data_IF_825140102620
#
_entry.id   IF_825140102620
#
_cell.length_a   1.000
_cell.length_b   1.000
_cell.length_c   1.000
_cell.angle_alpha   90.00
_cell.angle_beta   90.00
_cell.angle_gamma   90.00
#
_symmetry.space_group_name_H-M   'P 1'
#
loop_
_entity.id
_entity.type
_entity.pdbx_description
1 polymer ?
#
# COMPACT_ATOMS: atom_id res chain seq x y z
N UNK A 1 13.51 -20.17 -13.91
CA UNK A 1 13.47 -18.70 -14.54
C UNK A 1 13.74 -17.74 -13.60
N UNK A 2 15.53 -17.12 -13.18
CA UNK A 2 16.27 -16.68 -11.87
C UNK A 2 15.25 -15.35 -11.84
N UNK A 3 14.81 -15.29 -10.33
CA UNK A 3 14.71 -14.39 -9.60
C UNK A 3 15.28 -13.14 -10.06
N UNK A 4 14.72 -12.05 -10.99
CA UNK A 4 15.63 -10.63 -11.60
C UNK A 4 14.81 -10.00 -11.10
N UNK A 5 14.70 -10.00 -9.27
CA UNK A 5 14.67 -8.59 -8.23
C UNK A 5 15.36 -8.55 -7.57
N UNK A 6 16.62 -7.92 -8.57
CA UNK A 6 17.91 -7.83 -7.31
C UNK A 6 18.03 -6.70 -6.10
N UNK A 7 18.46 -7.24 -5.00
CA UNK A 7 18.65 -6.83 -3.86
C UNK A 7 18.33 -5.25 -3.98
N UNK A 8 17.54 -4.43 -2.94
CA UNK A 8 17.07 -3.40 -2.95
C UNK A 8 18.40 -2.50 -2.81
N UNK A 9 19.19 -1.23 -3.19
CA UNK A 9 20.42 -0.57 -2.67
C UNK A 9 20.91 -0.15 -1.45
N UNK A 10 19.54 -0.44 -0.41
CA UNK A 10 19.56 0.21 1.15
C UNK A 10 19.79 -1.48 1.66
N UNK A 11 20.00 -2.41 1.25
CA UNK A 11 19.91 -3.49 2.02
C UNK A 11 21.29 -4.33 1.95
N UNK A 12 21.98 -3.27 0.75
CA UNK A 12 23.59 -3.35 0.36
C UNK A 12 24.23 -2.70 1.57
N UNK A 13 23.87 -1.54 1.90
CA UNK A 13 24.29 -0.19 2.33
C UNK A 13 23.69 0.07 3.65
N UNK A 14 23.24 -0.34 4.47
CA UNK A 14 22.40 -0.23 5.42
C UNK A 14 22.02 -1.42 6.82
N UNK A 15 22.51 -2.15 6.74
CA UNK A 15 22.13 -3.87 7.41
C UNK A 15 21.38 -3.50 9.34
N UNK A 16 22.30 -2.69 9.60
CA UNK A 16 21.90 -2.43 10.92
C UNK A 16 20.93 -1.62 11.23
N UNK A 17 20.06 -0.65 10.00
CA UNK A 17 18.70 -0.12 10.32
C UNK A 17 18.02 -0.60 10.35
N UNK A 18 18.02 -1.90 9.08
CA UNK A 18 17.17 -3.19 8.57
C UNK A 18 16.98 -3.65 9.90
N UNK A 19 17.89 -3.95 10.55
CA UNK A 19 17.81 -5.30 11.70
C UNK A 19 16.95 -4.55 12.92
N UNK A 20 16.53 -3.18 13.06
CA UNK A 20 16.30 -2.57 14.16
C UNK A 20 14.24 -2.78 13.46
N UNK A 21 14.46 -2.11 11.91
CA UNK A 21 12.91 -2.69 11.32
C UNK A 21 12.54 -3.50 11.58
N UNK A 22 13.38 -5.09 11.51
CA UNK A 22 13.00 -6.01 11.35
C UNK A 22 12.13 -6.88 12.70
N UNK A 23 12.91 -6.25 13.42
CA UNK A 23 12.54 -6.78 14.98
C UNK A 23 11.53 -5.87 15.38
N UNK A 24 11.46 -4.52 15.13
CA UNK A 24 10.11 -3.77 15.18
C UNK A 24 8.48 -4.16 14.56
N UNK A 25 8.92 -4.79 13.33
CA UNK A 25 8.26 -5.21 12.39
C UNK A 25 7.22 -6.23 12.91
N UNK A 26 8.17 -7.63 13.82
CA UNK A 26 7.45 -8.72 14.00
C UNK A 26 6.84 -8.27 15.37
N UNK A 27 6.94 -7.57 16.20
CA UNK A 27 7.09 -7.51 17.53
C UNK A 27 5.00 -6.66 17.61
N UNK A 28 4.47 -7.74 18.38
CA UNK A 28 2.64 -7.10 18.19
C UNK A 28 2.61 -5.72 19.08
N UNK A 29 3.94 -5.44 20.03
CA UNK A 29 3.61 -4.45 20.55
C UNK A 29 4.20 -3.16 19.70
N UNK A 30 4.42 -3.13 18.40
CA UNK A 30 4.66 -2.28 17.94
C UNK A 30 3.78 -2.00 16.85
N UNK A 31 3.07 -2.65 17.14
CA UNK A 31 1.20 -2.61 15.99
C UNK A 31 0.52 -1.73 16.86
N UNK A 32 0.54 -1.51 18.28
CA UNK A 32 -0.32 -0.46 18.75
C UNK A 32 -0.05 0.94 18.77
N UNK A 33 -1.04 1.90 18.05
CA UNK A 33 -0.77 2.86 18.25
C UNK A 33 -0.96 3.78 19.36
N UNK A 34 0.10 4.63 20.15
CA UNK A 34 0.07 5.22 21.42
C UNK A 34 -0.43 6.77 21.15
N UNK A 35 -1.85 6.87 21.22
CA UNK A 35 -2.33 8.03 21.03
C UNK A 35 -3.67 7.64 22.28
N UNK A 36 -4.75 8.78 22.47
CA UNK A 36 -5.87 8.56 23.33
C UNK A 36 -7.00 8.48 22.23
N UNK A 37 -8.05 7.81 22.64
CA UNK A 37 -9.42 7.61 22.09
C UNK A 37 -9.78 8.75 21.24
N UNK A 38 -9.83 9.99 22.25
CA UNK A 38 -9.71 11.07 22.22
C UNK A 38 -9.19 11.87 20.72
N UNK A 39 -8.25 11.64 20.46
CA UNK A 39 -7.31 12.28 19.40
C UNK A 39 -7.42 11.62 18.18
N UNK A 40 -7.36 10.34 18.12
CA UNK A 40 -8.09 9.28 16.76
C UNK A 40 -9.35 9.09 16.50
N UNK A 41 -10.62 9.82 17.47
CA UNK A 41 -11.79 9.99 16.99
C UNK A 41 -11.98 11.42 16.18
N UNK A 42 -10.60 12.52 17.16
CA UNK A 42 -10.84 13.54 15.88
C UNK A 42 -9.62 13.25 14.65
N UNK A 43 -8.71 12.23 14.49
CA UNK A 43 -8.64 12.39 13.18
C UNK A 43 -9.47 11.71 12.18
N UNK A 44 -9.91 10.22 12.87
CA UNK A 44 -11.08 9.70 11.94
C UNK A 44 -11.93 10.90 11.28
N UNK A 45 -12.80 11.85 12.35
CA UNK A 45 -13.41 12.87 11.73
C UNK A 45 -13.21 13.49 10.74
N UNK A 46 -11.77 13.74 11.04
CA UNK A 46 -11.63 14.97 9.27
C UNK A 46 -10.59 14.05 8.52
N UNK A 47 -11.31 12.71 8.68
CA UNK A 47 -10.72 11.48 7.23
C UNK A 47 -11.73 12.11 6.30
N UNK A 48 -11.42 12.78 4.99
CA UNK A 48 -12.12 12.82 4.08
C UNK A 48 -13.20 11.69 3.36
N UNK A 49 -14.11 11.75 3.01
CA UNK A 49 -15.29 10.84 2.80
C UNK A 49 -15.27 10.74 1.24
N UNK A 50 -14.57 11.57 0.71
CA UNK A 50 -14.75 12.52 -0.73
C UNK A 50 -13.54 11.40 -1.13
N UNK A 51 -13.26 10.33 -2.19
CA UNK A 51 -12.40 9.65 -2.40
C UNK A 51 -11.68 9.86 -3.43
N UNK A 52 -12.06 10.79 -4.43
CA UNK A 52 -11.84 11.66 -5.81
C UNK A 52 -10.28 12.86 -5.00
N UNK A 53 -11.22 13.92 -4.18
CA UNK A 53 -10.71 14.97 -3.33
C UNK A 53 -9.17 13.84 -3.12
N UNK A 54 -9.28 13.32 -1.94
CA UNK A 54 -7.97 12.14 -1.57
C UNK A 54 -7.08 11.60 -3.17
N UNK A 55 -7.49 10.77 -3.78
CA UNK A 55 -6.92 10.41 -5.16
C UNK A 55 -5.92 12.11 -5.54
N UNK A 56 -6.81 12.88 -6.12
CA UNK A 56 -5.89 14.36 -6.09
C UNK A 56 -4.85 15.07 -5.55
N UNK A 57 -5.35 14.56 -3.99
CA UNK A 57 -4.24 15.01 -2.98
C UNK A 57 -2.92 14.53 -3.08
N UNK A 58 -3.54 12.68 -3.49
CA UNK A 58 -2.08 11.94 -3.27
C UNK A 58 -1.17 11.53 -5.13
N UNK A 59 -2.13 12.09 -5.66
CA UNK A 59 -1.65 12.35 -6.85
C UNK A 59 -0.53 13.20 -7.53
N UNK A 60 -1.41 15.02 -6.26
CA UNK A 60 -0.63 16.17 -6.39
C UNK A 60 0.89 15.83 -5.31
N UNK A 61 0.28 15.37 -4.46
CA UNK A 61 2.27 14.30 -3.57
C UNK A 61 3.01 13.84 -4.39
N UNK A 62 2.74 12.92 -4.85
CA UNK A 62 3.46 12.11 -5.70
C UNK A 62 4.35 13.35 -6.96
N UNK A 63 4.02 14.27 -7.44
CA UNK A 63 4.09 15.12 -8.18
C UNK A 63 4.74 16.02 -7.34
N UNK A 64 4.97 16.88 -6.55
CA UNK A 64 5.63 17.23 -5.85
C UNK A 64 6.70 16.85 -5.33
N UNK A 65 7.27 15.43 -4.71
CA UNK A 65 7.51 14.28 -4.66
C UNK A 65 8.86 14.53 -5.63
N UNK A 66 8.33 14.29 -6.90
CA UNK A 66 8.99 13.68 -8.08
C UNK A 66 9.59 15.30 -8.49
N UNK A 67 8.92 16.10 -8.30
CA UNK A 67 9.68 17.87 -8.67
C UNK A 67 10.77 17.78 -7.47
N UNK A 68 10.65 17.72 -6.34
CA UNK A 68 11.52 18.00 -5.88
C UNK A 68 12.78 16.77 -5.44
N UNK A 69 12.32 15.82 -5.95
CA UNK A 69 13.38 14.64 -6.14
C UNK A 69 13.64 14.26 -7.49
N UNK A 70 13.64 14.92 -8.81
CA UNK A 70 13.90 14.58 -10.12
C UNK A 70 14.91 13.84 -10.40
N UNK A 71 15.93 13.30 -9.72
CA UNK A 71 16.54 12.23 -9.78
C UNK A 71 15.89 10.64 -9.97
N UNK A 72 14.89 10.79 -9.42
CA UNK A 72 14.29 10.19 -8.85
C UNK A 72 13.04 9.15 -10.15
N UNK A 73 12.55 10.25 -10.99
CA UNK A 73 11.90 10.29 -12.14
C UNK A 73 12.05 9.00 -13.14
N UNK A 74 13.46 8.41 -13.39
CA UNK A 74 14.44 8.06 -13.98
C UNK A 74 13.97 6.53 -13.39
N UNK A 75 13.59 6.54 -12.34
CA UNK A 75 13.53 5.04 -11.40
C UNK A 75 12.60 4.78 -11.51
N UNK A 76 11.07 5.21 -11.66
CA UNK A 76 10.01 5.51 -12.12
C UNK A 76 9.85 5.20 -13.60
N UNK A 77 10.88 5.10 -14.69
CA UNK A 77 10.43 5.07 -15.61
C UNK A 77 9.89 6.10 -16.67
N UNK A 78 9.73 7.41 -15.86
CA UNK A 78 8.68 8.91 -16.13
C UNK A 78 9.58 9.36 -17.11
N UNK A 79 10.98 9.28 -17.47
CA UNK A 79 11.61 10.08 -18.31
C UNK A 79 11.21 10.64 -19.85
N UNK A 80 10.40 9.04 -20.49
CA UNK A 80 10.05 9.64 -21.28
C UNK A 80 8.32 10.36 -21.38
N UNK A 81 7.92 10.27 -20.64
CA UNK A 81 6.71 11.13 -19.96
C UNK A 81 6.85 12.56 -19.71
N UNK A 82 6.00 13.54 -20.19
CA UNK A 82 5.89 14.80 -19.99
C UNK A 82 5.47 14.79 -18.45
N UNK A 83 6.18 15.69 -17.42
CA UNK A 83 5.63 15.95 -15.88
C UNK A 83 3.84 16.16 -15.94
N UNK A 84 3.72 17.41 -16.36
CA UNK A 84 2.12 17.24 -16.78
C UNK A 84 1.48 16.19 -16.74
N UNK A 85 1.51 14.88 -17.05
CA UNK A 85 1.09 13.79 -17.38
C UNK A 85 1.49 12.03 -16.19
N UNK A 86 2.17 12.58 -15.55
CA UNK A 86 2.73 12.32 -14.80
C UNK A 86 1.81 11.77 -13.86
N UNK A 87 0.81 12.28 -13.70
CA UNK A 87 -0.81 11.94 -12.68
C UNK A 87 -1.53 10.86 -13.29
N UNK A 88 -1.33 10.87 -14.63
CA UNK A 88 -2.10 9.33 -15.82
C UNK A 88 -1.13 8.42 -15.99
N UNK A 89 -0.09 8.19 -15.68
CA UNK A 89 1.04 7.18 -15.84
C UNK A 89 0.84 6.07 -14.63
N UNK A 90 0.52 4.83 -15.30
CA UNK A 90 0.10 4.01 -14.38
C UNK A 90 0.98 3.43 -13.45
N UNK A 91 1.94 3.92 -13.43
CA UNK A 91 3.00 3.19 -12.18
C UNK A 91 2.05 4.40 -10.66
N UNK A 92 2.34 5.58 -11.14
CA UNK A 92 1.89 6.79 -9.81
C UNK A 92 0.77 6.38 -9.92
N UNK A 93 -0.25 5.81 -10.87
CA UNK A 93 -1.77 5.70 -10.14
C UNK A 93 -1.50 4.59 -9.39
N UNK A 94 -1.22 3.80 -9.56
CA UNK A 94 -0.82 2.21 -8.83
C UNK A 94 -0.65 2.88 -7.17
N UNK A 95 0.86 3.41 -7.74
CA UNK A 95 1.49 4.48 -5.76
C UNK A 95 0.58 5.14 -5.43
N UNK A 96 -0.03 5.41 -5.62
CA UNK A 96 -0.92 6.58 -5.11
C UNK A 96 -2.45 5.75 -4.70
N UNK A 97 -3.11 4.96 -5.52
CA UNK A 97 -4.38 4.09 -5.23
C UNK A 97 -3.62 3.59 -3.39
N UNK A 98 -2.59 2.78 -3.91
CA UNK A 98 -1.88 1.76 -2.71
C UNK A 98 -1.71 2.47 -2.04
N UNK A 99 -1.28 3.51 -1.96
CA UNK A 99 -0.77 4.51 -0.31
C UNK A 99 -2.40 4.83 0.40
N UNK A 100 -3.44 5.55 -0.38
CA UNK A 100 -4.55 5.46 -0.12
C UNK A 100 -5.46 4.57 0.45
N UNK A 101 -5.46 3.64 0.23
CA UNK A 101 -6.15 1.84 0.44
C UNK A 101 -4.90 2.04 2.32
N UNK A 102 -3.98 2.00 1.93
CA UNK A 102 -3.38 1.94 3.33
C UNK A 102 -3.40 2.92 4.41
N UNK A 103 -3.39 4.05 4.38
CA UNK A 103 -4.32 5.37 4.83
C UNK A 103 -5.48 5.35 5.37
N UNK A 104 -6.32 4.57 4.35
CA UNK A 104 -8.22 4.48 4.95
C UNK A 104 -8.05 3.56 5.80
N UNK A 105 -7.23 2.38 5.77
CA UNK A 105 -7.52 1.10 6.55
C UNK A 105 -6.76 1.14 7.84
N UNK A 106 -5.79 1.90 8.04
CA UNK A 106 -5.07 2.46 8.81
C UNK A 106 -5.72 2.80 9.90
N UNK A 107 -6.67 4.27 9.48
CA UNK A 107 -7.15 5.33 10.25
C UNK A 107 -8.54 4.67 10.56
N UNK A 108 -8.91 3.66 9.80
CA UNK A 108 -9.99 3.14 10.49
C UNK A 108 -9.82 2.18 11.18
N UNK A 109 -8.72 1.30 11.28
CA UNK A 109 -7.92 -0.43 12.05
C UNK A 109 -7.83 0.41 13.43
N UNK A 110 -6.64 1.22 13.89
CA UNK A 110 -6.93 2.08 14.63
C UNK A 110 -7.82 2.83 15.07
N UNK A 111 -9.21 3.48 14.61
CA UNK A 111 -9.86 3.71 15.41
C UNK A 111 -11.01 2.71 15.99
N UNK A 112 -10.92 1.70 15.48
CA UNK A 112 -11.40 0.84 16.25
C UNK A 112 -10.74 0.14 16.71
N UNK A 113 -9.39 0.28 17.01
CA UNK A 113 -8.61 -0.79 18.18
C UNK A 113 -9.12 0.63 19.36
N UNK A 114 -9.28 1.69 19.27
CA UNK A 114 -9.09 2.56 20.52
C UNK A 114 -10.75 2.16 21.12
N UNK A 115 -11.26 1.39 20.35
CA UNK A 115 -13.29 1.28 20.80
C UNK A 115 -13.03 -0.12 21.20
N UNK A 116 -11.89 -0.79 21.88
CA UNK A 116 -11.91 -2.24 21.96
C UNK A 116 -11.99 -2.96 21.49
N UNK A 117 -11.70 -3.11 19.66
CA UNK A 117 -11.99 -3.91 18.75
C UNK A 117 -10.54 -4.06 18.40
N UNK A 118 -10.07 -5.35 18.81
CA UNK A 118 -8.84 -5.95 18.95
C UNK A 118 -8.26 -5.89 17.06
N UNK A 119 -7.10 -5.20 16.86
CA UNK A 119 -6.88 -5.44 15.11
C UNK A 119 -6.14 -6.62 14.65
N UNK A 120 -6.85 -6.93 13.90
CA UNK A 120 -6.40 -8.46 13.71
C UNK A 120 -5.23 -8.58 13.08
N UNK A 121 -4.20 -9.82 12.67
CA UNK A 121 -2.94 -9.83 12.00
C UNK A 121 -2.59 -9.47 10.40
N UNK A 122 -4.18 -10.09 10.16
CA UNK A 122 -4.45 -9.64 8.34
C UNK A 122 -4.36 -8.26 7.72
N UNK A 123 -4.03 -7.21 8.95
CA UNK A 123 -4.05 -5.65 9.00
C UNK A 123 -2.52 -5.93 8.83
N UNK A 124 -1.76 -5.89 10.19
CA UNK A 124 -0.46 -6.10 9.71
C UNK A 124 0.11 -6.69 8.88
N UNK A 125 -0.54 -7.65 8.14
CA UNK A 125 0.40 -8.34 6.89
C UNK A 125 -0.39 -8.07 5.51
N UNK A 126 -1.25 -6.64 5.20
CA UNK A 126 -1.47 -6.10 4.80
C UNK A 126 -0.42 -4.29 4.63
N UNK A 127 0.24 -3.84 5.97
CA UNK A 127 0.95 -3.05 5.96
C UNK A 127 2.31 -3.51 5.35
N UNK A 128 2.76 -4.87 5.37
CA UNK A 128 3.90 -5.41 5.51
C UNK A 128 3.98 -5.62 3.37
N UNK A 129 2.74 -6.03 3.06
CA UNK A 129 2.71 -6.12 1.70
C UNK A 129 2.86 -5.22 0.68
N UNK A 130 2.12 -4.09 1.54
CA UNK A 130 2.37 -2.73 0.60
C UNK A 130 3.78 -2.48 0.55
N UNK A 131 4.66 -2.52 1.20
CA UNK A 131 6.38 -2.04 1.53
C UNK A 131 6.75 -2.92 0.06
N UNK A 132 6.47 -4.30 -0.01
CA UNK A 132 6.51 -5.58 -1.51
C UNK A 132 6.24 -5.15 -2.43
N UNK A 133 5.14 -4.44 -2.32
CA UNK A 133 4.16 -4.00 -3.78
C UNK A 133 5.10 -2.94 -4.43
N UNK A 134 6.00 -1.46 -3.38
CA UNK A 134 6.46 -0.77 -3.64
C UNK A 134 7.87 -0.75 -4.36
N UNK A 135 8.33 -1.89 -4.00
CA UNK A 135 9.65 -2.30 -4.47
C UNK A 135 9.62 -2.62 -5.50
N UNK A 136 8.05 -3.86 -5.49
CA UNK A 136 8.45 -4.03 -6.90
C UNK A 136 8.16 -2.60 -7.94
N UNK A 137 7.72 -2.23 -7.78
CA UNK A 137 7.07 -0.94 -8.73
C UNK A 137 8.29 -0.13 -8.86
N UNK A 138 9.14 0.12 -8.08
CA UNK A 138 10.75 0.82 -7.77
C UNK A 138 11.57 0.33 -7.38
N UNK A 139 12.07 -0.54 -7.71
CA UNK A 139 13.22 -1.47 -6.46
C UNK A 139 14.60 -0.70 -6.46
N UNK A 140 14.45 0.12 -7.46
CA UNK A 140 16.27 1.01 -7.38
C UNK A 140 15.85 2.49 -6.50
N UNK A 141 14.44 2.85 -5.79
CA UNK A 141 14.33 3.67 -5.21
C UNK A 141 14.93 3.52 -3.63
N UNK A 142 15.34 4.12 -3.11
CA UNK A 142 15.63 3.79 -1.33
C UNK A 142 14.50 3.77 -0.58
N UNK A 143 14.30 3.41 0.19
CA UNK A 143 13.17 3.07 1.05
C UNK A 143 13.01 4.20 2.07
N UNK A 144 14.05 5.03 2.17
CA UNK A 144 14.12 6.95 2.72
C UNK A 144 13.27 7.56 2.48
N UNK A 145 13.44 7.54 0.66
CA UNK A 145 12.69 8.75 -0.29
C UNK A 145 11.28 8.09 -0.13
N UNK A 146 11.00 6.95 0.22
CA UNK A 146 9.07 6.92 0.05
C UNK A 146 8.96 7.43 2.11
N UNK A 147 10.09 7.84 2.80
CA UNK A 147 9.56 8.48 4.54
C UNK A 147 9.36 9.72 3.48
N UNK A 148 10.37 10.44 3.35
CA UNK A 148 9.76 11.49 2.61
C UNK A 148 8.72 11.58 2.09
N UNK A 149 8.05 10.84 1.40
CA UNK A 149 6.90 10.74 0.27
C UNK A 149 5.97 10.65 1.30
N UNK A 150 5.75 9.95 2.19
CA UNK A 150 4.85 10.40 3.46
C UNK A 150 4.65 11.53 4.34
N UNK A 151 5.83 11.86 4.16
CA UNK A 151 6.13 13.63 4.51
C UNK A 151 4.87 14.30 4.23
N UNK A 152 5.13 14.40 3.13
CA UNK A 152 5.03 15.26 1.81
C UNK A 152 3.01 14.72 1.91
N UNK A 153 2.59 13.74 2.13
CA UNK A 153 0.88 13.38 1.86
C UNK A 153 0.56 13.57 3.02
N UNK A 154 1.20 14.18 4.22
CA UNK A 154 0.93 14.19 5.36
C UNK A 154 0.60 15.72 5.58
N UNK A 155 1.40 16.46 4.72
CA UNK A 155 1.19 17.56 5.16
C UNK A 155 0.63 18.25 4.23
N UNK A 156 -0.13 17.63 2.98
CA UNK A 156 -1.04 18.09 2.12
C UNK A 156 -2.11 17.49 2.74
N UNK A 157 -2.58 16.13 3.49
CA UNK A 157 -3.81 15.59 3.89
C UNK A 157 -4.25 16.90 4.70
N UNK A 158 -3.16 17.51 6.08
CA UNK A 158 -3.56 18.65 7.19
C UNK A 158 -3.86 19.56 5.92
N UNK A 159 -3.30 20.25 5.39
CA UNK A 159 -3.84 21.56 4.46
C UNK A 159 -5.21 21.06 3.73
N UNK A 160 -5.44 19.76 2.95
CA UNK A 160 -6.99 19.82 2.80
C UNK A 160 -7.92 19.83 4.48
N UNK A 161 -7.36 19.14 4.86
CA UNK A 161 -8.78 19.30 6.43
C UNK A 161 -8.73 20.85 6.74
N UNK A 162 -8.14 21.59 7.14
CA UNK A 162 -7.91 22.92 7.15
C UNK A 162 -8.50 23.75 6.67
N UNK A 163 -8.41 23.40 4.95
CA UNK A 163 -9.33 24.25 3.68
C UNK A 163 -11.17 23.59 3.83
N UNK A 164 -11.00 22.48 4.34
CA UNK A 164 -12.29 21.74 3.95
C UNK A 164 -13.94 21.93 5.36
N UNK A 165 -12.73 21.79 6.14
CA UNK A 165 -13.52 21.80 7.57
C UNK A 165 -14.93 23.17 7.74
N UNK A 166 -15.96 22.46 7.82
CA UNK A 166 -17.12 23.21 7.20
C UNK A 166 -18.22 24.24 8.95
N UNK A 167 -17.20 23.60 9.92
CA UNK A 167 -17.57 24.06 11.06
C UNK A 167 -16.43 25.49 11.47
N UNK A 168 -15.57 26.17 10.34
CA UNK A 168 -14.70 27.30 10.73
C UNK A 168 -13.14 26.35 10.07
N UNK A 169 -12.09 27.25 10.44
CA UNK A 169 -10.44 26.44 10.43
C UNK A 169 -10.57 25.69 11.86
N UNK A 170 -10.05 24.48 11.46
CA UNK A 170 -9.65 23.59 12.64
C UNK A 170 -8.70 24.50 13.54
N UNK A 171 -9.21 24.27 14.73
CA UNK A 171 -8.79 25.59 15.76
C UNK A 171 -7.09 25.18 15.87
N UNK A 172 -5.91 26.06 15.47
CA UNK A 172 -4.79 25.91 15.81
C UNK A 172 -4.37 24.51 16.93
N UNK A 173 -5.35 24.08 18.01
CA UNK A 173 -4.96 23.23 18.62
C UNK A 173 -5.35 21.90 18.22
N UNK A 174 -6.86 21.68 18.16
CA UNK A 174 -7.63 20.33 17.17
C UNK A 174 -6.50 20.05 15.99
N UNK A 175 -6.40 21.03 15.25
CA UNK A 175 -4.68 21.18 14.12
C UNK A 175 -3.78 20.05 14.61
N UNK A 176 -3.05 20.54 15.54
CA UNK A 176 -1.82 20.10 16.06
C UNK A 176 -2.25 18.55 16.70
N UNK A 177 -3.19 18.26 17.77
CA UNK A 177 -3.86 16.92 17.77
C UNK A 177 -3.98 15.81 16.12
N UNK A 178 -4.87 16.35 15.43
CA UNK A 178 -4.54 15.99 14.08
C UNK A 178 -3.20 15.01 13.65
N UNK A 179 -2.19 16.72 13.60
CA UNK A 179 -0.84 16.57 12.85
C UNK A 179 0.06 14.94 13.57
N UNK A 180 -0.18 15.58 15.38
CA UNK A 180 0.60 14.27 16.04
C UNK A 180 -0.28 13.07 15.85
N UNK A 181 -1.60 12.73 15.66
CA UNK A 181 -1.74 11.05 15.28
C UNK A 181 -1.12 10.94 13.82
N UNK A 182 -1.32 11.77 12.76
CA UNK A 182 -1.02 11.47 11.71
C UNK A 182 0.82 11.11 11.82
N UNK A 183 1.62 11.74 12.30
CA UNK A 183 3.12 11.32 12.47
C UNK A 183 2.88 9.71 13.50
N UNK A 184 1.93 9.45 14.38
CA UNK A 184 2.27 8.26 14.78
C UNK A 184 1.77 7.06 13.75
N UNK A 185 0.35 7.47 12.97
CA UNK A 185 0.12 6.66 11.96
C UNK A 185 1.24 6.18 11.34
N UNK A 186 1.74 7.35 10.83
CA UNK A 186 2.98 7.24 9.11
C UNK A 186 3.92 6.20 10.31
N UNK A 187 4.15 6.66 11.18
CA UNK A 187 6.01 5.90 12.13
C UNK A 187 5.24 4.68 12.15
N UNK A 188 4.23 4.19 12.11
CA UNK A 188 3.58 2.76 12.39
C UNK A 188 3.79 2.34 11.05
N UNK A 189 2.75 2.67 10.28
CA UNK A 189 3.69 2.32 8.65
C UNK A 189 4.85 2.49 8.10
N UNK A 190 5.56 3.47 8.31
CA UNK A 190 7.12 3.03 8.17
C UNK A 190 7.42 1.83 8.53
N UNK A 191 7.09 1.56 9.77
CA UNK A 191 8.12 0.12 10.24
C UNK A 191 7.09 -1.11 9.74
N UNK A 192 6.33 -1.04 9.44
CA UNK A 192 5.45 -2.36 8.72
C UNK A 192 6.02 -2.45 6.67
N UNK A 193 6.39 -1.11 6.21
CA UNK A 193 6.54 -0.70 5.28
C UNK A 193 7.84 -1.73 4.43
N UNK A 194 8.84 -0.73 6.07
CA UNK A 194 10.24 -1.23 5.92
C UNK A 194 10.23 -3.09 5.53
N UNK A 195 9.67 -3.68 6.92
CA UNK A 195 9.98 -4.93 6.86
C UNK A 195 9.28 -5.43 5.40
N UNK A 196 8.34 -5.25 4.99
CA UNK A 196 7.04 -5.61 3.91
C UNK A 196 8.37 -5.33 2.61
N UNK A 197 9.30 -3.82 2.54
CA UNK A 197 10.14 -3.59 1.52
C UNK A 197 11.23 -5.09 1.22
N UNK A 198 11.75 -5.56 2.45
CA UNK A 198 12.50 -6.44 2.44
C UNK A 198 12.55 -8.19 2.23
N UNK A 199 11.13 -8.13 2.88
CA UNK A 199 10.48 -9.69 3.31
C UNK A 199 9.70 -10.20 2.42
N UNK A 200 8.98 -9.35 1.69
CA UNK A 200 7.64 -9.66 1.20
C UNK A 200 7.98 -9.54 -0.47
N UNK A 201 8.27 -10.69 -1.33
CA UNK A 201 8.17 -10.30 -2.51
C UNK A 201 6.71 -9.90 -2.93
N UNK A 202 6.52 -9.01 -3.46
CA UNK A 202 4.97 -9.31 -4.63
C UNK A 202 5.06 -9.59 -6.15
N UNK A 203 3.72 -10.35 -6.28
CA UNK A 203 4.18 -10.91 -7.40
C UNK A 203 3.31 -9.84 -8.37
N UNK A 204 4.14 -9.00 -8.97
CA UNK A 204 3.53 -8.49 -10.23
C UNK A 204 2.16 -8.67 -11.00
N UNK A 205 1.39 -7.96 -10.84
CA UNK A 205 0.21 -8.41 -12.10
C UNK A 205 0.79 -8.21 -13.18
N UNK A 206 0.08 -9.31 -14.59
CA UNK A 206 0.54 -9.14 -16.07
C UNK A 206 0.36 -7.73 -16.30
N UNK A 207 -0.17 -6.53 -16.38
CA UNK A 207 -0.21 -5.50 -16.68
C UNK A 207 1.40 -4.66 -16.37
N UNK A 208 2.06 -4.99 -14.84
CA UNK A 208 3.16 -4.99 -14.50
C UNK A 208 4.18 -5.23 -14.82
N UNK A 209 4.17 -6.48 -15.32
CA UNK A 209 5.42 -7.21 -15.79
C UNK A 209 5.06 -6.66 -17.17
N UNK A 210 4.32 -6.45 -17.98
CA UNK A 210 4.75 -6.42 -19.15
C UNK A 210 5.00 -4.25 -19.21
N UNK A 211 4.74 -4.11 -18.59
CA UNK A 211 5.59 -2.76 -18.57
C UNK A 211 6.70 -2.98 -17.80
N UNK A 212 7.07 -3.30 -16.94
CA UNK A 212 8.92 -3.52 -16.66
C UNK A 212 9.57 -4.17 -17.26
N UNK A 213 9.27 -5.15 -18.10
CA UNK A 213 10.10 -6.89 -18.88
C UNK A 213 9.45 -6.08 -20.21
N UNK A 214 9.07 -5.28 -21.00
CA UNK A 214 9.35 -5.58 -22.05
C UNK A 214 9.76 -4.47 -22.57
N UNK A 215 10.82 -4.62 -23.34
CA UNK A 215 11.99 -4.27 -23.93
C UNK A 215 11.32 -3.27 -25.28
N UNK A 216 11.36 -1.84 -25.36
CA UNK A 216 11.28 -0.66 -26.20
C UNK A 216 9.91 -1.15 -27.13
N UNK A 217 9.00 -0.72 -26.54
CA UNK A 217 8.08 0.12 -27.54
C UNK A 217 7.60 0.96 -26.88
N UNK A 218 7.06 2.25 -27.71
CA UNK A 218 6.86 3.28 -26.85
C UNK A 218 5.05 3.32 -26.58
N UNK A 219 4.95 2.86 -25.11
CA UNK A 219 3.83 2.54 -24.59
C UNK A 219 3.00 3.58 -24.48
N UNK A 220 2.10 4.30 -25.25
CA UNK A 220 1.25 5.33 -25.36
C UNK A 220 0.23 5.11 -24.04
N UNK A 221 0.35 6.19 -23.39
CA UNK A 221 0.00 5.99 -21.91
C UNK A 221 -1.42 5.81 -21.51
N UNK A 222 -1.58 4.31 -21.55
CA UNK A 222 -2.79 3.45 -21.14
C UNK A 222 -3.36 4.15 -20.00
N UNK A 223 -4.88 4.79 -20.38
CA UNK A 223 -5.10 5.68 -19.88
C UNK A 223 -6.23 4.54 -18.64
N UNK A 224 -5.80 5.07 -17.74
CA UNK A 224 -6.33 4.20 -16.26
C UNK A 224 -7.88 4.20 -16.55
N UNK A 225 -8.50 3.49 -16.63
CA UNK A 225 -10.04 3.95 -16.18
C UNK A 225 -10.39 3.66 -14.83
N UNK A 226 -9.82 4.99 -14.47
CA UNK A 226 -9.62 5.22 -12.98
C UNK A 226 -11.37 5.16 -12.35
N UNK A 227 -12.17 5.64 -12.71
CA UNK A 227 -13.49 5.43 -11.83
C UNK A 227 -13.97 4.18 -11.86
N UNK A 228 -13.54 2.71 -12.64
CA UNK A 228 -14.35 1.68 -12.33
C UNK A 228 -13.24 0.62 -11.82
N UNK A 229 -12.19 1.26 -11.65
CA UNK A 229 -10.78 0.41 -11.03
C UNK A 229 -10.78 0.70 -9.56
N UNK A 230 -11.62 2.14 -9.44
CA UNK A 230 -11.16 2.55 -7.90
C UNK A 230 -12.61 2.20 -7.18
N UNK A 231 -13.78 1.08 -7.84
CA UNK A 231 -14.64 1.12 -6.90
C UNK A 231 -14.77 -0.37 -6.69
N UNK A 232 -14.16 -0.93 -7.91
CA UNK A 232 -13.25 -2.47 -7.62
C UNK A 232 -12.45 -2.74 -6.47
N UNK A 233 -11.26 -1.72 -6.49
CA UNK A 233 -9.74 -2.04 -5.52
C UNK A 233 -10.81 -2.13 -4.25
N UNK A 234 -11.29 -1.19 -3.86
CA UNK A 234 -12.21 -0.57 -2.53
C UNK A 234 -13.43 -1.83 -2.03
N UNK A 235 -14.16 -2.18 -3.37
CA UNK A 235 -15.14 -3.53 -2.85
C UNK A 235 -14.30 -4.55 -2.87
N UNK A 236 -14.83 -5.43 -1.86
CA UNK A 236 -13.63 -6.82 -0.97
C UNK A 236 -13.55 -7.57 -1.96
N UNK A 237 -12.94 -7.64 -3.43
CA UNK A 237 -12.80 -8.54 -4.35
C UNK A 237 -11.36 -8.46 -4.55
N UNK A 238 -10.64 -7.37 -4.50
CA UNK A 238 -9.36 -7.25 -4.76
C UNK A 238 -8.45 -8.20 -3.45
N UNK A 239 -8.53 -8.43 -2.80
CA UNK A 239 -8.00 -9.28 -2.09
C UNK A 239 -7.68 -10.64 -2.39
N UNK A 240 -8.70 -11.63 -2.55
CA UNK A 240 -8.68 -12.90 -2.61
C UNK A 240 -7.55 -13.12 -3.74
N UNK A 241 -6.85 -12.50 -4.44
CA UNK A 241 -5.80 -13.09 -5.40
C UNK A 241 -4.26 -13.49 -4.64
N UNK A 242 -4.46 -12.76 -3.36
CA UNK A 242 -3.47 -12.93 -2.38
C UNK A 242 -3.37 -14.16 -1.55
N UNK A 243 -4.24 -14.72 -1.89
CA UNK A 243 -4.58 -16.56 -1.40
C UNK A 243 -4.28 -17.79 -2.33
N UNK A 244 -4.18 -17.43 -2.94
CA UNK A 244 -4.00 -18.58 -4.47
C UNK A 244 -2.49 -18.80 -4.43
N UNK A 245 -1.07 -19.12 -2.95
CA UNK A 245 -0.18 -19.92 -3.61
C UNK A 245 -0.17 -21.12 -1.97
N UNK A 246 -1.07 -21.91 -2.43
CA UNK A 246 -0.55 -23.39 -1.40
C UNK A 246 -1.12 -24.67 -1.90
N UNK A 247 -1.62 -24.61 -3.19
CA UNK A 247 -1.76 -25.81 -3.60
C UNK A 247 -1.24 -26.48 -5.40
N UNK A 248 0.07 -26.47 -5.00
CA UNK A 248 0.33 -27.69 -6.19
C UNK A 248 1.86 -28.10 -5.83
N UNK A 249 1.23 -29.77 -5.51
CA UNK A 249 1.78 -30.62 -5.06
C UNK A 249 1.17 -31.48 -6.31
N UNK A 250 2.35 -32.46 -6.95
CA UNK A 250 1.94 -32.93 -8.26
C UNK A 250 0.93 -34.14 -7.84
N UNK A 251 -0.22 -34.45 -8.57
CA UNK A 251 -1.23 -35.12 -8.26
C UNK A 251 -0.72 -36.17 -9.21
N UNK A 252 0.50 -37.51 -8.82
CA UNK A 252 0.33 -38.22 -9.44
C UNK A 252 -0.72 -39.36 -10.35
N UNK A 253 -0.45 -39.87 -11.92
CA UNK A 253 -1.34 -40.38 -12.30
C UNK A 253 -1.70 -41.46 -12.25
N UNK A 254 -3.04 -41.84 -11.41
CA UNK A 254 -3.43 -42.81 -11.16
C UNK A 254 -5.03 -43.45 -11.97
N UNK A 255 -4.21 -43.96 -13.09
CA UNK A 255 -5.74 -44.90 -14.22
C UNK A 255 -6.40 -45.18 -13.46
N UNK A 256 -7.76 -45.13 -13.06
CA UNK A 256 -8.81 -46.54 -12.80
C UNK A 256 -9.71 -46.29 -13.39
N UNK A 257 -10.21 -47.21 -14.31
CA UNK A 257 -11.19 -47.67 -14.85
C UNK A 257 -12.40 -47.56 -13.77
N UNK A 258 -13.24 -47.77 -14.75
CA UNK A 258 -14.89 -47.90 -14.62
C UNK A 258 -15.02 -49.38 -13.91
N UNK A 259 -15.97 -48.94 -12.77
CA UNK A 259 -17.32 -49.74 -12.35
C UNK A 259 -18.35 -49.57 -11.66
N UNK A 260 -19.60 -49.19 -11.38
CA UNK A 260 -20.95 -49.59 -10.69
C UNK A 260 -20.83 -49.17 -9.65
N UNK A 261 -21.88 -48.18 -9.51
CA UNK A 261 -22.96 -48.16 -7.60
C UNK A 261 -23.72 -49.20 -8.26
N UNK A 262 -24.24 -49.85 -6.71
CA UNK A 262 -25.59 -51.12 -6.79
C UNK A 262 -25.77 -50.46 -5.19
N UNK A 263 -26.76 -49.56 -4.98
CA UNK A 263 -27.22 -49.42 -3.55
C UNK A 263 -28.39 -50.69 -3.90
N UNK A 264 -29.19 -51.48 -2.53
CA UNK A 264 -29.43 -50.77 -1.30
C UNK A 264 -29.67 -51.55 -0.37
N UNK A 265 -29.86 -50.82 1.20
CA UNK A 265 -30.61 -51.49 2.13
C UNK A 265 -30.12 -51.41 3.24
N UNK A 266 -30.84 -50.36 4.02
CA UNK A 266 -31.01 -50.34 5.79
C UNK A 266 -31.29 -51.70 6.70
N UNK A 267 -30.99 -51.61 7.98
CA UNK A 267 -31.51 -52.04 8.77
C UNK A 267 -30.60 -52.87 9.96
N UNK A 268 -30.61 -52.11 11.09
CA UNK A 268 -29.67 -52.16 12.62
C UNK A 268 -28.37 -52.04 12.97
#
# INVERSE_FOLDING_TARGET
MANIIGEPLDIINNKEIHQLYEDKGMLAENNTLNVSFKDMELCHKHWPDNFEALYDIGAKAFENFLIERCHLAKLFKLDQVKADSWRQHFVLDRCVLHMLQMLHEAISKYHEEMRGIKTDENFYKKLQTFGGRYRSLAPKVPVQEYFYLFGIWSEMHMDFIALTCYEGPVCSDERNVVAKVWEKIIDSIKVHFVYGWHHKMYTMTRDELEYFFKEDKAIEPARSKLLTKLSRLLSRESFNDAISEDKTLPARKSSQTSKDLSVPGAYK
#
